data_IF_142018331208
#
_entry.id   IF_142018331208
#
_cell.length_a   1.000
_cell.length_b   1.000
_cell.length_c   1.000
_cell.angle_alpha   90.00
_cell.angle_beta   90.00
_cell.angle_gamma   90.00
#
_symmetry.space_group_name_H-M   'P 1'
#
loop_
_entity.id
_entity.type
_entity.pdbx_description
1 polymer ?
#
# COMPACT_ATOMS: atom_id res chain seq x y z
N UNK A 1 -17.59 7.84 -28.49
CA UNK A 1 -17.20 6.88 -27.82
C UNK A 1 -16.00 7.91 -26.76
N UNK A 2 -15.90 8.32 -25.89
CA UNK A 2 -15.15 9.22 -24.99
C UNK A 2 -13.69 8.23 -24.26
N UNK A 3 -12.51 9.15 -25.62
CA UNK A 3 -11.14 8.80 -24.43
C UNK A 3 -11.89 9.61 -23.26
N UNK A 4 -11.48 9.49 -22.25
CA UNK A 4 -11.00 9.76 -20.89
C UNK A 4 -9.78 9.22 -20.48
N UNK A 5 -8.36 9.52 -20.99
CA UNK A 5 -7.13 9.29 -20.51
C UNK A 5 -7.36 9.48 -18.78
N UNK A 6 -7.02 8.35 -18.23
CA UNK A 6 -6.78 8.75 -16.93
C UNK A 6 -5.56 8.18 -17.28
N UNK A 7 -4.06 9.20 -16.33
CA UNK A 7 -2.96 9.25 -16.52
C UNK A 7 -2.39 8.06 -15.07
N UNK A 8 -1.74 6.98 -15.60
CA UNK A 8 -1.60 6.31 -14.06
C UNK A 8 -1.10 6.97 -13.05
N UNK A 9 -0.97 7.02 -12.02
CA UNK A 9 -0.45 7.73 -10.91
C UNK A 9 1.02 7.45 -10.97
N UNK A 10 1.08 8.87 -11.35
CA UNK A 10 2.76 9.43 -11.45
C UNK A 10 3.28 9.11 -9.99
N UNK A 11 3.83 8.91 -9.05
CA UNK A 11 4.83 8.97 -8.11
C UNK A 11 5.89 9.93 -8.50
N UNK A 12 5.93 10.72 -7.85
CA UNK A 12 7.14 11.57 -8.51
C UNK A 12 8.88 11.11 -7.76
N UNK A 13 9.20 10.55 -8.37
CA UNK A 13 10.55 10.46 -7.77
C UNK A 13 11.47 9.10 -8.43
N UNK A 14 10.93 8.27 -9.18
CA UNK A 14 11.54 7.04 -10.10
C UNK A 14 11.16 6.36 -11.24
N UNK A 15 12.23 5.47 -11.89
CA UNK A 15 11.99 5.13 -12.99
C UNK A 15 10.94 3.97 -13.32
N UNK A 16 9.80 4.24 -12.38
CA UNK A 16 8.56 3.09 -12.29
C UNK A 16 7.93 3.30 -11.68
N UNK A 17 6.32 3.10 -12.62
CA UNK A 17 4.93 3.19 -11.75
C UNK A 17 4.62 2.15 -11.00
N UNK A 18 5.41 2.92 -10.06
CA UNK A 18 5.21 1.79 -8.34
C UNK A 18 4.67 2.89 -7.34
N UNK A 19 2.89 3.09 -7.52
CA UNK A 19 2.36 3.84 -6.43
C UNK A 19 2.52 3.01 -5.17
N UNK A 20 2.77 4.24 -4.17
CA UNK A 20 2.54 3.84 -2.61
C UNK A 20 1.38 5.03 -2.24
N UNK A 21 0.58 4.26 -1.65
CA UNK A 21 -0.35 4.89 -1.24
C UNK A 21 -1.21 4.18 -0.17
N UNK A 22 -2.30 4.98 1.41
CA UNK A 22 -3.16 4.64 2.22
C UNK A 22 -4.15 3.77 1.83
N UNK A 23 -4.48 3.00 1.97
CA UNK A 23 -6.08 2.40 1.81
C UNK A 23 -6.87 2.41 2.79
N UNK A 24 -6.46 3.09 3.89
CA UNK A 24 -7.69 3.61 4.90
C UNK A 24 -8.41 2.10 5.42
N UNK A 25 -7.98 1.18 4.92
CA UNK A 25 -8.91 -0.38 5.22
C UNK A 25 -10.17 -0.20 4.51
N UNK A 26 -9.94 0.14 3.40
CA UNK A 26 -11.30 0.37 2.12
C UNK A 26 -11.08 -0.88 1.24
N UNK A 27 -12.13 -1.85 1.47
CA UNK A 27 -11.78 -2.87 -0.15
C UNK A 27 -12.82 -2.10 -1.29
N UNK A 28 -13.19 -1.21 -1.68
CA UNK A 28 -12.87 -0.57 -2.73
C UNK A 28 -11.81 0.26 -3.07
N UNK A 29 -11.01 1.21 -2.02
CA UNK A 29 -10.05 1.54 -2.56
C UNK A 29 -8.76 0.22 -2.98
N UNK A 30 -8.34 -1.11 -2.51
CA UNK A 30 -7.71 -2.15 -2.61
C UNK A 30 -8.03 -2.88 -3.92
N UNK A 31 -9.33 -2.66 -4.38
CA UNK A 31 -9.78 -2.99 -5.67
C UNK A 31 -9.40 -2.37 -6.61
N UNK A 32 -9.39 -1.17 -6.32
CA UNK A 32 -9.08 0.40 -7.59
C UNK A 32 -7.30 0.23 -7.85
N UNK A 33 -6.63 -0.85 -6.37
CA UNK A 33 -4.92 -0.63 -6.49
C UNK A 33 -4.93 -1.71 -7.38
N UNK A 34 -5.36 -3.14 -7.44
CA UNK A 34 -5.31 -4.06 -7.92
C UNK A 34 -5.71 -3.99 -9.55
N UNK A 35 -6.91 -3.26 -9.75
CA UNK A 35 -6.94 -3.28 -10.91
C UNK A 35 -5.97 -2.33 -11.87
N UNK A 36 -5.36 -0.66 -10.74
CA UNK A 36 -4.64 -0.22 -11.26
C UNK A 36 -2.96 -0.98 -12.05
N UNK A 37 -3.21 -2.06 -10.67
CA UNK A 37 -2.31 -3.15 -11.07
C UNK A 37 -1.89 -3.38 -12.22
N UNK A 38 -3.04 -4.32 -12.40
CA UNK A 38 -3.64 -4.87 -13.72
C UNK A 38 -3.72 -4.01 -15.16
N UNK A 39 -4.11 -2.69 -15.10
CA UNK A 39 -4.42 -2.03 -16.13
C UNK A 39 -2.88 -1.27 -16.86
N UNK A 40 -2.57 -0.68 -15.70
CA UNK A 40 -1.06 0.55 -16.26
C UNK A 40 -0.16 -0.59 -15.86
N UNK A 41 0.34 -2.33 -16.05
CA UNK A 41 1.52 -2.79 -16.42
C UNK A 41 2.30 -2.57 -14.62
N UNK A 42 1.52 -2.22 -13.62
CA UNK A 42 2.64 -1.99 -12.48
C UNK A 42 3.01 -3.14 -12.21
N UNK A 43 4.46 -3.33 -11.94
CA UNK A 43 5.06 -4.20 -11.19
C UNK A 43 4.67 -4.61 -9.94
N UNK A 44 5.12 -3.58 -9.41
CA UNK A 44 5.24 -3.56 -7.86
C UNK A 44 4.25 -2.53 -6.95
N UNK A 45 3.51 -2.29 -6.47
CA UNK A 45 2.92 -1.60 -5.55
C UNK A 45 3.09 -1.45 -4.05
N UNK A 46 2.81 -0.75 -3.42
CA UNK A 46 3.30 -0.33 -1.55
C UNK A 46 2.14 0.16 -1.09
N UNK A 47 1.58 -0.81 0.19
CA UNK A 47 -0.02 0.34 0.61
C UNK A 47 0.57 -0.42 2.09
N UNK A 48 -1.31 1.05 2.77
CA UNK A 48 -0.71 0.96 4.00
C UNK A 48 -1.57 0.77 4.25
N UNK A 49 -2.58 -0.13 5.38
CA UNK A 49 -3.82 -0.06 5.80
C UNK A 49 -4.78 -1.00 4.76
N UNK A 50 -4.34 -1.72 4.28
CA UNK A 50 -5.17 -2.94 3.77
C UNK A 50 -6.34 -3.46 4.12
N UNK A 51 -7.07 -3.27 3.25
CA UNK A 51 -8.56 -4.19 3.97
C UNK A 51 -8.09 -5.84 4.41
N UNK A 52 -7.89 -6.52 3.24
CA UNK A 52 -6.98 -7.65 4.16
C UNK A 52 -5.73 -7.88 3.35
N UNK A 53 -4.76 -8.95 3.83
CA UNK A 53 -3.43 -9.37 3.04
C UNK A 53 -3.78 -11.24 3.06
N UNK A 54 -4.10 -11.06 1.58
CA UNK A 54 -4.19 -12.65 1.02
C UNK A 54 -2.53 -13.35 1.27
N UNK A 55 -2.72 -14.74 1.54
CA UNK A 55 -1.91 -15.63 1.57
C UNK A 55 -1.38 -16.41 0.52
N UNK A 56 -0.96 -15.32 -0.39
CA UNK A 56 -0.20 -15.33 -2.02
C UNK A 56 0.86 -15.05 -2.00
N UNK A 57 1.83 -15.80 -3.01
CA UNK A 57 3.57 -15.54 -3.20
C UNK A 57 3.24 -13.60 -3.74
N UNK A 58 2.40 -13.33 -4.28
CA UNK A 58 2.89 -11.72 -5.09
C UNK A 58 2.35 -10.56 -3.75
N UNK A 59 1.80 -11.28 -2.80
CA UNK A 59 1.93 -10.62 -1.63
C UNK A 59 2.80 -10.68 -0.19
N UNK A 60 3.65 -9.63 0.55
CA UNK A 60 4.58 -9.57 1.46
C UNK A 60 3.84 -8.62 2.31
N UNK A 61 3.27 -9.16 3.68
CA UNK A 61 2.75 -8.02 4.46
C UNK A 61 3.37 -7.97 5.78
N UNK A 62 3.27 -7.09 6.70
CA UNK A 62 3.57 -7.51 8.22
C UNK A 62 2.94 -8.48 8.78
N UNK A 63 3.22 -8.11 10.05
CA UNK A 63 2.91 -9.02 10.92
C UNK A 63 1.34 -8.68 11.44
N UNK A 64 1.24 -7.24 11.66
CA UNK A 64 0.00 -7.05 12.24
C UNK A 64 -1.46 -6.47 10.71
N UNK A 65 -0.60 -6.96 9.37
CA UNK A 65 -1.71 -6.83 8.15
C UNK A 65 -1.83 -5.09 7.97
N UNK A 66 -1.44 -3.96 8.18
CA UNK A 66 -1.16 -2.78 8.47
C UNK A 66 -0.07 -2.76 7.30
N UNK A 67 1.06 -2.80 6.92
CA UNK A 67 1.24 -3.11 5.58
C UNK A 67 1.58 -4.13 4.84
N UNK A 68 1.43 -3.79 3.32
CA UNK A 68 2.38 -4.75 2.24
C UNK A 68 2.50 -4.20 0.61
N UNK A 69 3.38 -5.28 0.88
CA UNK A 69 4.06 -5.08 -1.08
C UNK A 69 3.50 -5.94 -1.88
N UNK A 70 3.26 -5.45 -3.14
CA UNK A 70 2.05 -6.49 -3.82
C UNK A 70 2.60 -6.19 -4.98
N UNK A 71 3.04 -7.48 -5.61
CA UNK A 71 3.67 -7.86 -7.04
C UNK A 71 2.81 -7.64 -8.28
N UNK A 72 2.39 -7.63 -9.33
CA UNK A 72 1.56 -8.27 -10.36
C UNK A 72 1.92 -10.05 -10.31
N UNK A 73 0.56 -10.51 -10.68
CA UNK A 73 0.75 -12.03 -10.20
C UNK A 73 1.57 -12.78 -11.03
N UNK A 74 2.21 -12.20 -12.12
CA UNK A 74 3.22 -13.03 -13.00
C UNK A 74 4.23 -11.69 -13.56
N UNK A 75 4.39 -11.15 -12.29
CA UNK A 75 5.62 -10.21 -11.96
C UNK A 75 6.99 -11.08 -12.18
N UNK A 76 8.38 -10.77 -13.05
CA UNK A 76 9.72 -11.20 -13.09
C UNK A 76 10.18 -9.94 -13.00
N UNK A 77 11.39 -9.92 -11.52
CA UNK A 77 11.66 -11.39 -10.83
C UNK A 77 10.27 -11.28 -9.58
N UNK A 78 10.01 -12.59 -9.29
CA UNK A 78 9.27 -12.86 -8.26
C UNK A 78 9.44 -12.11 -7.02
N UNK A 79 8.40 -11.50 -6.44
CA UNK A 79 8.22 -10.70 -4.78
C UNK A 79 8.57 -12.09 -3.86
N UNK A 80 9.62 -11.90 -3.16
CA UNK A 80 9.46 -12.63 -2.14
C UNK A 80 10.04 -11.61 -0.63
N UNK A 81 9.51 -12.46 0.37
CA UNK A 81 9.49 -11.99 1.95
C UNK A 81 11.00 -12.11 2.53
N UNK A 82 11.84 -11.02 2.96
CA UNK A 82 13.14 -10.95 3.77
C UNK A 82 13.10 -10.85 5.22
N UNK A 83 12.16 -9.76 5.29
CA UNK A 83 12.21 -9.56 7.15
C UNK A 83 10.41 -8.65 6.84
N UNK A 84 10.02 -8.92 8.20
CA UNK A 84 8.54 -8.10 8.55
C UNK A 84 8.65 -8.12 10.44
N UNK A 85 7.99 -7.12 10.71
CA UNK A 85 7.59 -6.88 11.90
C UNK A 85 6.61 -5.76 11.77
N UNK A 86 5.82 -5.49 13.24
CA UNK A 86 4.90 -4.51 13.41
C UNK A 86 4.90 -3.33 12.52
N UNK A 87 4.25 -3.28 11.42
CA UNK A 87 4.20 -2.39 10.91
C UNK A 87 5.12 -1.86 9.83
N UNK A 88 6.03 -2.78 9.06
CA UNK A 88 6.76 -2.83 8.42
C UNK A 88 6.70 -4.25 8.13
N UNK A 89 7.25 -4.32 6.61
CA UNK A 89 7.73 -5.22 5.63
C UNK A 89 8.94 -4.83 4.74
N UNK A 90 9.77 -6.08 4.74
CA UNK A 90 10.79 -6.09 3.49
C UNK A 90 10.80 -7.06 2.71
N UNK A 91 10.68 -6.63 1.34
CA UNK A 91 10.56 -7.61 0.60
C UNK A 91 11.56 -7.64 -0.55
N UNK A 92 12.18 -8.43 -1.12
CA UNK A 92 13.01 -8.53 -2.04
C UNK A 92 11.94 -8.51 -3.89
N UNK A 93 12.46 -7.51 -4.97
CA UNK A 93 12.14 -7.72 -5.86
C UNK A 93 13.47 -7.92 -7.00
N UNK A 94 13.86 -9.00 -7.32
CA UNK A 94 15.20 -9.18 -8.04
C UNK A 94 16.27 -8.28 -7.38
N UNK A 95 16.74 -7.52 -7.95
CA UNK A 95 18.27 -6.76 -7.06
C UNK A 95 17.61 -5.76 -6.07
N UNK A 96 16.31 -5.16 -6.21
CA UNK A 96 15.69 -4.16 -5.50
C UNK A 96 15.14 -5.09 -3.92
N UNK A 97 15.99 -3.91 -2.66
CA UNK A 97 15.12 -4.35 -2.07
C UNK A 97 14.03 -3.14 -1.47
N UNK A 98 12.83 -3.59 -1.16
CA UNK A 98 11.79 -2.60 -1.10
C UNK A 98 11.24 -2.37 0.53
N UNK A 99 11.71 -1.89 1.22
CA UNK A 99 10.77 -1.80 2.52
C UNK A 99 9.71 -0.66 2.69
N UNK A 100 8.25 -1.10 2.86
CA UNK A 100 7.41 -0.44 3.33
C UNK A 100 7.20 -0.63 4.57
N UNK A 101 6.46 0.71 5.37
CA UNK A 101 6.44 1.30 6.51
C UNK A 101 5.01 1.96 6.75
N UNK A 102 4.59 1.56 7.69
CA UNK A 102 3.54 2.88 8.05
C UNK A 102 3.67 3.45 9.65
N UNK A 103 3.31 4.05 10.15
CA UNK A 103 3.95 5.13 11.43
C UNK A 103 2.50 5.45 12.16
N UNK A 104 2.82 4.33 13.02
CA UNK A 104 1.52 4.62 13.94
C UNK A 104 1.52 5.34 15.01
N UNK A 105 3.10 6.53 14.99
CA UNK A 105 2.54 7.57 16.09
C UNK A 105 1.54 8.82 15.12
N UNK A 106 1.29 8.65 14.17
CA UNK A 106 0.57 9.95 13.54
C UNK A 106 -1.11 9.49 13.52
N UNK A 107 -1.59 8.29 13.78
CA UNK A 107 -3.02 7.91 14.34
C UNK A 107 -2.75 7.89 15.62
N UNK A 108 -1.73 7.97 16.39
CA UNK A 108 -1.71 8.53 18.14
C UNK A 108 -1.75 9.83 18.54
N UNK A 109 -1.43 10.70 17.00
CA UNK A 109 -1.58 11.93 17.50
C UNK A 109 -3.05 12.64 16.58
N UNK A 110 -3.66 11.87 15.69
CA UNK A 110 -5.31 12.10 15.38
C UNK A 110 -6.24 11.46 15.92
N UNK A 111 -5.90 10.56 16.57
CA UNK A 111 -6.36 10.43 18.31
C UNK A 111 -6.88 11.41 18.99
N UNK A 112 -5.51 12.09 19.36
CA UNK A 112 -5.31 12.92 20.34
C UNK A 112 -5.91 14.25 19.96
N UNK A 113 -6.10 14.20 18.57
CA UNK A 113 -6.30 15.56 17.70
C UNK A 113 -8.30 15.14 17.65
N UNK A 114 -8.51 14.10 17.63
CA UNK A 114 -10.35 13.82 17.41
C UNK A 114 -10.82 14.09 19.17
N UNK A 115 -9.96 13.74 19.98
CA UNK A 115 -10.31 13.64 21.51
C UNK A 115 -10.31 14.92 21.90
N UNK A 116 -9.33 16.46 21.08
CA UNK A 116 -9.48 17.60 21.11
C UNK A 116 -10.55 18.20 20.95
N UNK A 117 -10.70 18.02 19.60
CA UNK A 117 -12.34 18.55 19.19
C UNK A 117 -13.32 18.21 19.64
N UNK A 118 -13.99 17.07 19.70
CA UNK A 118 -15.03 16.01 21.01
C UNK A 118 -15.27 17.02 22.23
N UNK A 119 -14.04 17.54 22.90
CA UNK A 119 -13.86 18.11 23.75
C UNK A 119 -14.27 19.74 23.81
N UNK A 120 -14.23 19.80 22.89
CA UNK A 120 -15.19 21.17 22.12
C UNK A 120 -16.20 21.32 21.38
N UNK A 121 -16.63 20.26 20.78
CA UNK A 121 -18.16 19.90 19.78
C UNK A 121 -19.13 19.23 20.85
N UNK A 122 -19.35 19.61 22.05
CA UNK A 122 -20.93 18.84 22.99
C UNK A 122 -22.04 19.88 22.34
N UNK A 123 -22.24 19.50 21.24
CA UNK A 123 -23.90 19.95 21.04
C UNK A 123 -24.78 18.72 21.28
#
# INVERSE_FOLDING_TARGET
MGSNNCRPPSVKGGNGNQPQTNLNHCAGAQDLLLQSIAEWKIDLAVACEPYFVPSHAHWVGDTDDLVVVVSANNADPSLSAVERGPGYAVARWGEYTIVAVVLAEFETFLDSVSEAVRRHNDY
#
